data_IF_269870450982
#
_entry.id   IF_269870450982
#
_cell.length_a   1.000
_cell.length_b   1.000
_cell.length_c   1.000
_cell.angle_alpha   90.00
_cell.angle_beta   90.00
_cell.angle_gamma   90.00
#
_symmetry.space_group_name_H-M   'P 1'
#
loop_
_entity.id
_entity.type
_entity.pdbx_description
1 polymer ?
#
# COMPACT_ATOMS: atom_id res chain seq x y z
N UNK A 1 -18.63 -13.50 -17.01
CA UNK A 1 -18.28 -14.20 -15.75
C UNK A 1 -19.08 -14.67 -15.22
N UNK A 2 -19.93 -13.62 -14.67
CA UNK A 2 -21.36 -14.40 -13.48
C UNK A 2 -22.28 -15.09 -14.51
N UNK A 3 -22.51 -14.93 -15.63
CA UNK A 3 -24.24 -15.59 -16.36
C UNK A 3 -23.65 -16.99 -16.97
N UNK A 4 -22.44 -17.06 -17.21
CA UNK A 4 -22.54 -18.82 -17.49
C UNK A 4 -21.37 -19.41 -16.47
N UNK A 5 -20.29 -19.47 -15.61
CA UNK A 5 -19.57 -20.21 -14.94
C UNK A 5 -20.66 -20.86 -13.69
N UNK A 6 -21.39 -20.05 -12.76
CA UNK A 6 -22.09 -19.99 -11.73
C UNK A 6 -23.20 -21.45 -12.13
N UNK A 7 -23.60 -21.60 -13.03
CA UNK A 7 -24.55 -22.68 -13.37
C UNK A 7 -23.95 -23.89 -13.43
N UNK A 8 -23.13 -23.47 -13.80
CA UNK A 8 -22.12 -24.80 -14.36
C UNK A 8 -21.17 -25.66 -13.13
N UNK A 9 -21.21 -24.86 -12.36
CA UNK A 9 -20.55 -25.03 -10.87
C UNK A 9 -21.29 -25.79 -9.81
N UNK A 10 -22.73 -25.14 -10.16
CA UNK A 10 -23.86 -25.61 -9.13
C UNK A 10 -24.56 -27.32 -9.69
N UNK A 11 -24.35 -27.54 -11.39
CA UNK A 11 -24.88 -28.74 -11.78
C UNK A 11 -23.96 -29.88 -11.27
N UNK A 12 -22.27 -29.28 -11.75
CA UNK A 12 -21.54 -30.40 -12.20
C UNK A 12 -20.50 -30.43 -10.41
N UNK A 13 -20.43 -29.49 -10.13
CA UNK A 13 -19.68 -30.29 -8.62
C UNK A 13 -20.44 -29.81 -7.05
N UNK A 14 -20.90 -29.25 -6.99
CA UNK A 14 -22.15 -29.27 -5.57
C UNK A 14 -22.66 -27.85 -5.42
N UNK A 15 -24.22 -28.37 -4.57
CA UNK A 15 -25.45 -27.43 -5.03
C UNK A 15 -25.03 -26.02 -3.81
N UNK A 16 -23.77 -26.59 -2.93
CA UNK A 16 -23.39 -25.88 -1.46
C UNK A 16 -22.18 -25.47 -2.05
N UNK A 17 -21.41 -25.01 -3.56
CA UNK A 17 -20.83 -23.81 -3.78
C UNK A 17 -20.69 -22.62 -3.71
N UNK A 18 -21.89 -22.44 -3.98
CA UNK A 18 -22.64 -20.56 -3.84
C UNK A 18 -22.00 -20.47 -2.04
N UNK A 19 -23.13 -21.01 -1.08
CA UNK A 19 -22.89 -20.66 0.19
C UNK A 19 -21.14 -20.59 0.82
N UNK A 20 -20.66 -22.04 0.19
CA UNK A 20 -19.13 -22.10 0.58
C UNK A 20 -18.46 -20.74 -0.58
N UNK A 21 -18.62 -20.09 -1.05
CA UNK A 21 -17.98 -18.92 -1.76
C UNK A 21 -18.10 -17.58 -1.39
N UNK A 22 -19.52 -17.86 -0.42
CA UNK A 22 -19.95 -16.64 0.46
C UNK A 22 -18.96 -16.90 1.43
N UNK A 23 -19.13 -17.95 2.02
CA UNK A 23 -18.72 -17.97 3.50
C UNK A 23 -16.93 -17.81 3.41
N UNK A 24 -16.06 -18.06 2.20
CA UNK A 24 -14.98 -17.53 1.62
C UNK A 24 -15.08 -16.19 1.44
N UNK A 25 -16.00 -15.98 1.32
CA UNK A 25 -15.71 -13.80 1.02
C UNK A 25 -16.07 -13.16 2.29
N UNK A 26 -16.41 -13.84 3.11
CA UNK A 26 -16.53 -13.11 4.34
C UNK A 26 -15.49 -13.47 5.15
N UNK A 27 -14.68 -14.71 5.41
CA UNK A 27 -13.62 -14.87 6.18
C UNK A 27 -12.34 -14.24 5.13
N UNK A 28 -12.45 -13.77 4.14
CA UNK A 28 -11.62 -13.02 3.60
C UNK A 28 -12.28 -11.86 4.05
N UNK A 29 -13.09 -11.11 4.28
CA UNK A 29 -13.36 -10.04 3.89
C UNK A 29 -13.22 -9.31 5.68
N UNK A 30 -13.38 -10.31 6.29
CA UNK A 30 -13.28 -10.12 8.09
C UNK A 30 -11.68 -9.89 8.11
N UNK A 31 -10.40 -11.01 7.34
CA UNK A 31 -9.25 -11.19 7.16
C UNK A 31 -8.60 -10.15 6.98
N UNK A 32 -8.80 -9.19 5.52
CA UNK A 32 -8.52 -8.35 5.30
C UNK A 32 -8.71 -6.98 5.82
N UNK A 33 -9.87 -6.79 6.72
CA UNK A 33 -10.18 -5.90 7.73
C UNK A 33 -9.18 -5.47 8.65
N UNK A 34 -8.60 -7.00 9.28
CA UNK A 34 -7.55 -7.18 10.20
C UNK A 34 -6.54 -6.45 9.81
N UNK A 35 -6.02 -6.58 8.48
CA UNK A 35 -5.02 -6.54 7.64
C UNK A 35 -4.85 -4.95 7.96
N UNK A 36 -5.75 -4.39 7.24
CA UNK A 36 -6.11 -3.26 6.85
C UNK A 36 -5.58 -2.18 8.17
N UNK A 37 -6.67 -2.69 9.29
CA UNK A 37 -6.80 -1.80 11.16
C UNK A 37 -5.01 -2.42 11.59
N UNK A 38 -4.35 -2.95 10.85
CA UNK A 38 -2.87 -3.36 11.15
C UNK A 38 -2.38 -2.70 10.77
N UNK A 39 -2.27 -2.14 9.29
CA UNK A 39 -1.91 -1.12 8.21
C UNK A 39 -1.70 -0.13 8.92
N UNK A 40 -3.25 0.43 9.06
CA UNK A 40 -3.32 2.08 10.19
C UNK A 40 -2.77 2.01 11.39
N UNK A 41 -2.29 1.21 11.65
CA UNK A 41 -1.70 1.23 13.01
C UNK A 41 0.01 1.56 12.75
N UNK A 42 0.48 0.34 11.71
CA UNK A 42 2.31 1.15 11.17
C UNK A 42 2.43 2.29 10.67
N UNK A 43 0.94 2.62 10.05
CA UNK A 43 1.18 4.17 9.59
C UNK A 43 1.55 4.95 10.50
N UNK A 44 0.43 5.16 11.81
CA UNK A 44 -0.10 6.29 12.79
C UNK A 44 0.94 5.63 13.67
N UNK A 45 1.83 4.84 13.32
CA UNK A 45 3.29 4.63 14.38
C UNK A 45 4.34 5.49 13.22
N UNK A 46 4.63 5.25 12.38
CA UNK A 46 6.00 5.51 11.05
C UNK A 46 5.71 7.08 10.85
N UNK A 47 4.41 7.22 10.08
CA UNK A 47 4.46 8.53 10.00
C UNK A 47 4.32 9.52 10.54
N UNK A 48 6.07 10.59 10.61
CA UNK A 48 6.47 11.22 10.56
C UNK A 48 6.08 12.74 10.54
N UNK A 49 5.71 12.76 9.10
CA UNK A 49 4.71 14.00 8.57
C UNK A 49 3.94 13.58 7.54
N UNK A 50 2.85 13.92 7.13
CA UNK A 50 1.98 13.63 6.14
C UNK A 50 1.24 15.07 5.87
N UNK A 51 1.50 15.47 4.41
CA UNK A 51 1.17 16.81 3.86
C UNK A 51 0.95 16.06 2.30
N UNK A 52 0.37 17.07 1.92
CA UNK A 52 -0.23 16.77 0.07
C UNK A 52 1.26 16.53 -0.77
N UNK A 53 2.04 17.52 -0.38
CA UNK A 53 3.75 17.48 -1.37
C UNK A 53 4.51 16.62 -0.58
N UNK A 54 4.58 16.32 0.84
CA UNK A 54 5.34 15.54 1.04
C UNK A 54 4.83 14.72 2.07
N UNK A 55 5.28 13.00 2.03
CA UNK A 55 5.18 12.12 3.74
C UNK A 55 6.51 11.67 4.03
N UNK A 56 6.89 11.93 5.15
CA UNK A 56 8.03 10.86 5.63
C UNK A 56 7.85 10.47 6.47
N UNK A 57 8.42 8.80 6.63
CA UNK A 57 8.07 7.48 6.99
C UNK A 57 9.69 7.62 7.74
N UNK A 58 9.12 7.33 9.19
CA UNK A 58 10.37 6.65 10.42
C UNK A 58 10.58 5.50 9.81
N UNK A 59 11.89 4.93 9.20
CA UNK A 59 12.18 3.14 8.68
C UNK A 59 12.36 2.81 9.99
N UNK A 60 12.37 3.14 10.90
CA UNK A 60 13.34 1.98 12.57
C UNK A 60 11.82 1.91 12.77
N UNK A 61 10.53 2.60 12.92
CA UNK A 61 8.99 2.14 13.37
C UNK A 61 8.74 1.25 12.38
N UNK A 62 9.15 1.67 10.95
CA UNK A 62 8.57 0.84 10.05
C UNK A 62 8.93 -0.57 10.17
N UNK A 63 10.54 -0.72 10.04
CA UNK A 63 11.49 -2.02 10.51
C UNK A 63 10.84 -3.25 11.67
N UNK A 64 10.33 -2.61 12.53
CA UNK A 64 9.91 -3.56 13.53
C UNK A 64 8.47 -4.49 13.08
N UNK A 65 7.96 -4.03 12.31
CA UNK A 65 6.21 -4.82 11.16
C UNK A 65 6.73 -5.74 10.31
N UNK A 66 6.38 -7.21 10.16
CA UNK A 66 6.46 -7.92 9.06
C UNK A 66 6.14 -7.63 7.58
N UNK A 67 7.46 -7.43 6.68
CA UNK A 67 7.60 -6.71 5.36
C UNK A 67 6.14 -7.02 4.76
N UNK A 68 5.38 -7.74 4.81
CA UNK A 68 4.19 -8.29 3.99
C UNK A 68 3.18 -6.92 4.43
N UNK A 69 3.21 -6.48 5.97
CA UNK A 69 2.38 -5.16 6.25
C UNK A 69 3.00 -4.23 6.39
N UNK A 70 4.45 -3.91 6.01
CA UNK A 70 4.85 -2.63 5.59
C UNK A 70 4.39 -2.65 4.31
N UNK A 71 4.34 -3.51 3.05
CA UNK A 71 3.93 -3.11 1.76
C UNK A 71 2.60 -3.33 1.87
N UNK A 72 1.70 -3.73 3.13
CA UNK A 72 0.55 -3.17 2.90
C UNK A 72 0.24 -2.10 3.73
N UNK A 73 0.62 -1.83 4.28
CA UNK A 73 0.59 -0.29 5.30
C UNK A 73 1.52 1.21 3.86
N UNK A 74 2.29 0.60 2.56
CA UNK A 74 2.82 1.88 1.98
C UNK A 74 1.60 1.65 0.97
N UNK A 75 0.79 0.79 0.66
CA UNK A 75 -0.26 0.35 -0.75
C UNK A 75 -1.19 1.35 -0.28
N UNK A 76 -1.82 1.09 1.28
CA UNK A 76 -2.98 2.06 2.07
C UNK A 76 -2.49 3.39 2.09
N UNK A 77 -1.35 4.02 2.67
CA UNK A 77 -0.75 4.87 2.27
C UNK A 77 -1.21 5.34 1.15
N UNK A 78 -0.35 5.54 0.02
CA UNK A 78 -0.67 5.70 -1.29
C UNK A 78 -2.10 5.87 -1.69
N UNK A 79 -3.42 5.19 -1.05
CA UNK A 79 -4.58 4.92 -1.21
C UNK A 79 -5.42 6.07 -0.75
N UNK A 80 -4.79 6.31 0.65
CA UNK A 80 -5.30 7.43 1.21
C UNK A 80 -4.58 8.85 0.98
N UNK A 81 -3.72 8.91 0.26
CA UNK A 81 -2.96 10.19 -0.28
C UNK A 81 -3.61 10.64 -1.70
N UNK A 82 -4.54 10.10 -2.45
CA UNK A 82 -5.41 9.88 -3.68
C UNK A 82 -4.66 9.91 -4.69
N UNK A 83 -3.28 9.17 -4.77
CA UNK A 83 -1.91 9.38 -6.00
C UNK A 83 -1.93 8.35 -6.95
N UNK A 84 -1.99 8.86 -8.14
CA UNK A 84 -2.10 7.79 -8.88
C UNK A 84 -1.76 7.15 -9.28
N UNK A 85 -2.41 5.87 -8.82
CA UNK A 85 -2.54 4.19 -9.08
C UNK A 85 -2.05 3.57 -10.54
N UNK A 86 -2.19 4.09 -11.38
CA UNK A 86 -2.36 3.76 -12.78
C UNK A 86 -1.31 3.11 -12.97
N UNK A 87 -0.09 2.89 -12.71
CA UNK A 87 0.91 2.15 -13.11
C UNK A 87 2.26 1.44 -12.13
N UNK A 88 1.74 1.32 -10.65
CA UNK A 88 2.42 0.61 -9.65
C UNK A 88 2.44 -0.83 -9.80
N UNK A 89 2.98 -1.45 -10.10
CA UNK A 89 3.01 -3.22 -10.45
C UNK A 89 3.60 -3.19 -8.44
N UNK A 90 3.43 -4.94 -8.54
CA UNK A 90 3.87 -5.50 -7.05
C UNK A 90 5.51 -4.93 -6.77
N UNK A 91 6.22 -5.35 -8.59
CA UNK A 91 7.35 -4.88 -8.31
C UNK A 91 8.01 -3.45 -7.24
N UNK A 92 6.84 -2.52 -7.67
CA UNK A 92 7.02 -1.28 -7.11
C UNK A 92 7.23 -1.34 -5.97
N UNK A 93 6.24 -2.03 -5.10
CA UNK A 93 5.59 -2.07 -4.03
C UNK A 93 7.21 -2.80 -3.00
N UNK A 94 7.14 -4.14 -4.06
CA UNK A 94 8.40 -4.91 -3.39
C UNK A 94 9.90 -3.89 -3.28
N UNK A 95 10.23 -3.26 -4.31
CA UNK A 95 11.25 -2.32 -4.15
C UNK A 95 11.06 -1.00 -2.86
N UNK A 96 9.75 -0.52 -2.74
CA UNK A 96 9.78 0.43 -2.03
C UNK A 96 9.50 -0.16 -0.25
N UNK A 97 9.51 -1.08 -0.33
CA UNK A 97 9.28 -2.31 1.35
C UNK A 97 10.86 -2.51 1.58
N UNK A 98 11.52 -2.95 0.43
CA UNK A 98 12.62 -3.54 0.60
C UNK A 98 13.79 -2.64 1.07
N UNK A 99 13.58 -1.22 0.27
CA UNK A 99 14.27 0.25 0.51
C UNK A 99 13.86 0.48 2.20
N UNK A 100 12.74 0.42 2.32
CA UNK A 100 12.29 1.12 3.87
C UNK A 100 12.57 -0.22 4.70
N UNK A 101 13.22 -1.26 4.58
CA UNK A 101 13.97 -2.51 4.96
C UNK A 101 15.54 -2.64 5.29
N UNK A 102 15.46 -1.99 4.38
CA UNK A 102 17.22 -2.21 4.06
C UNK A 102 17.46 -0.57 4.69
N UNK A 103 18.11 -0.90 5.80
CA UNK A 103 18.48 -0.06 7.00
C UNK A 103 20.15 -0.02 6.39
N UNK A 104 20.25 0.99 5.78
CA UNK A 104 21.96 1.13 4.85
C UNK A 104 22.84 0.27 5.71
N UNK A 105 23.14 -0.91 4.51
CA UNK A 105 23.76 -1.73 5.47
C UNK A 105 25.51 -1.37 4.71
N UNK A 106 26.08 -0.85 5.50
CA UNK A 106 27.44 -0.09 5.11
C UNK A 106 28.48 -1.17 4.21
N UNK A 107 28.53 -0.74 2.92
CA UNK A 107 29.11 -1.30 1.89
C UNK A 107 28.48 -1.90 0.75
N UNK A 108 26.98 -1.93 0.65
CA UNK A 108 26.38 -2.25 -0.19
C UNK A 108 25.77 -0.70 -1.09
N UNK A 109 25.48 -0.26 -2.01
CA UNK A 109 25.28 0.89 -2.79
C UNK A 109 23.53 0.91 -2.83
N UNK A 110 23.24 1.05 -1.52
CA UNK A 110 22.10 1.43 -1.35
C UNK A 110 21.04 2.50 -2.24
N UNK A 111 20.57 1.94 -2.55
CA UNK A 111 19.75 2.71 -3.67
C UNK A 111 19.31 3.83 -3.33
N UNK A 112 19.31 4.72 -2.49
CA UNK A 112 19.26 5.93 -1.88
C UNK A 112 18.19 6.58 -2.58
N UNK A 113 17.49 6.70 -4.19
CA UNK A 113 16.75 7.21 -3.78
C UNK A 113 16.01 7.06 -5.63
N UNK A 114 14.63 6.47 -6.10
CA UNK A 114 13.90 6.07 -7.13
C UNK A 114 12.90 7.57 -7.17
N UNK A 115 12.74 6.85 -8.63
CA UNK A 115 11.42 7.51 -9.24
C UNK A 115 9.77 6.09 -9.41
N UNK A 116 9.08 6.22 -8.93
CA UNK A 116 7.76 5.42 -8.82
C UNK A 116 7.03 6.04 -9.72
N UNK A 117 6.07 5.46 -10.98
CA UNK A 117 5.29 6.11 -11.95
C UNK A 117 4.16 6.79 -11.07
N UNK A 118 4.15 7.84 -11.98
CA UNK A 118 3.33 8.95 -11.74
C UNK A 118 3.74 9.99 -10.69
N UNK A 119 4.71 10.86 -12.08
CA UNK A 119 6.14 11.39 -11.11
C UNK A 119 5.77 11.34 -9.44
N UNK A 120 6.66 10.53 -9.13
CA UNK A 120 6.83 10.68 -7.35
C UNK A 120 8.03 10.41 -7.21
N UNK A 121 8.67 10.99 -6.30
CA UNK A 121 10.46 11.00 -5.75
C UNK A 121 10.24 10.28 -4.51
N UNK A 122 10.86 8.93 -4.68
CA UNK A 122 11.48 8.29 -3.59
C UNK A 122 12.78 8.61 -2.88
N UNK A 123 12.96 9.30 -1.37
CA UNK A 123 14.10 9.49 -1.03
C UNK A 123 14.02 9.05 0.31
N UNK A 124 15.38 7.51 0.19
CA UNK A 124 15.98 7.12 1.83
C UNK A 124 17.04 7.70 1.96
N UNK A 125 16.65 8.51 3.82
CA UNK A 125 17.99 9.40 4.38
C UNK A 125 17.82 8.41 5.73
N UNK A 126 19.21 7.89 5.62
CA UNK A 126 19.35 7.24 7.10
C UNK A 126 18.13 6.12 7.55
N UNK A 127 17.42 6.85 8.82
CA UNK A 127 16.50 6.03 8.98
C UNK A 127 14.71 7.18 8.98
N UNK A 128 14.89 7.79 7.45
CA UNK A 128 13.95 8.18 7.36
C UNK A 128 13.59 8.00 5.63
N UNK A 129 12.38 7.48 5.37
CA UNK A 129 11.83 7.81 3.87
C UNK A 129 11.29 8.84 3.40
N UNK A 130 11.11 9.49 2.29
CA UNK A 130 10.37 10.63 2.10
C UNK A 130 9.97 10.23 0.65
N UNK A 131 8.74 10.58 0.64
CA UNK A 131 7.79 10.26 -0.63
C UNK A 131 7.18 12.21 -0.76
N UNK A 132 7.94 12.19 -2.07
CA UNK A 132 7.18 13.83 -2.86
C UNK A 132 7.22 13.16 -4.33
N UNK A 133 5.58 13.65 -4.59
CA UNK A 133 4.79 14.15 -5.83
C UNK A 133 5.99 14.90 -6.55
N UNK A 134 5.94 14.55 -7.93
CA UNK A 134 7.23 15.32 -8.47
C UNK A 134 6.07 16.47 -9.21
N UNK A 135 6.53 17.31 -9.45
CA UNK A 135 5.75 18.85 -9.52
C UNK A 135 5.08 18.99 -11.31
N UNK A 136 4.90 17.54 -11.43
CA UNK A 136 3.39 17.62 -12.43
C UNK A 136 2.51 16.66 -12.34
N UNK A 137 2.41 16.18 -10.96
CA UNK A 137 0.96 15.67 -10.66
C UNK A 137 0.20 16.30 -9.96
N UNK A 138 -0.04 17.60 -9.36
CA UNK A 138 -1.13 18.56 -8.60
C UNK A 138 -2.17 18.05 -8.02
N UNK A 139 -2.45 17.25 -7.16
CA UNK A 139 -3.81 16.85 -6.26
C UNK A 139 -4.66 17.69 -6.16
N UNK A 140 -5.54 18.07 -7.18
CA UNK A 140 -6.83 18.71 -7.23
C UNK A 140 -7.07 19.26 -5.73
N UNK A 141 -7.09 20.18 -5.57
CA UNK A 141 -7.60 20.86 -4.73
C UNK A 141 -9.00 21.09 -4.55
N UNK A 142 -10.17 19.74 -3.34
CA UNK A 142 -11.53 20.38 -3.62
C UNK A 142 -11.24 21.14 -1.87
N UNK A 143 -11.38 22.22 -2.00
CA UNK A 143 -12.07 23.06 -1.05
C UNK A 143 -13.53 22.73 -1.26
N UNK A 144 -13.90 22.36 0.48
CA UNK A 144 -15.03 22.30 0.82
C UNK A 144 -15.07 21.98 3.15
N UNK A 145 -14.74 23.18 3.12
CA UNK A 145 -15.46 23.56 4.54
C UNK A 145 -16.95 24.45 4.15
N UNK A 146 -18.14 23.99 4.97
CA UNK A 146 -18.46 24.88 5.52
C UNK A 146 -18.72 25.16 6.99
N UNK A 147 -18.83 25.85 7.73
CA UNK A 147 -19.52 26.36 8.77
C UNK A 147 -19.90 25.54 9.97
#
# INVERSE_FOLDING_TARGET
>A
IRRQLIPLLQQDYNAQVIPHLTALGELTTESLQCLDQLADRVLKESVLQRTADVVRLDNTRMTQWPPALIRHALIRLWDQLHWPRKRLTEAHWNRLAALVCQQSQPGSPAETRFQLPGPVDVECRHQMTMLTPGAGGSCISESSAPQ
#
